data_IF_222999623518
#
_entry.id   IF_222999623518
#
_cell.length_a   1.000
_cell.length_b   1.000
_cell.length_c   1.000
_cell.angle_alpha   90.00
_cell.angle_beta   90.00
_cell.angle_gamma   90.00
#
_symmetry.space_group_name_H-M   'P 1'
#
loop_
_entity.id
_entity.type
_entity.pdbx_description
1 polymer ?
#
# COMPACT_ATOMS: atom_id res chain seq x y z
N UNK A 1 13.11 -6.46 44.24
CA UNK A 1 13.37 -7.04 42.83
C UNK A 1 12.44 -7.61 41.90
N UNK A 2 11.38 -6.77 41.06
CA UNK A 2 10.70 -7.61 40.47
C UNK A 2 10.66 -6.85 39.18
N UNK A 3 11.20 -8.43 38.21
CA UNK A 3 11.25 -8.18 36.46
C UNK A 3 10.14 -8.32 36.16
N UNK A 4 9.41 -7.00 35.40
CA UNK A 4 8.61 -6.72 34.71
C UNK A 4 8.23 -8.15 33.65
N UNK A 5 7.22 -8.18 34.06
CA UNK A 5 6.21 -9.71 32.88
C UNK A 5 6.07 -9.41 31.42
N UNK A 6 6.41 -7.75 30.74
CA UNK A 6 6.29 -7.22 29.89
C UNK A 6 7.61 -7.64 28.58
N UNK A 7 8.36 -7.42 29.31
CA UNK A 7 9.44 -8.06 28.50
C UNK A 7 10.04 -9.42 28.33
N UNK A 8 9.38 -10.26 28.42
CA UNK A 8 9.11 -11.32 28.02
C UNK A 8 8.69 -12.01 27.19
N UNK A 9 7.28 -11.61 26.61
CA UNK A 9 6.52 -11.74 25.24
C UNK A 9 7.10 -11.14 23.92
N UNK A 10 8.24 -10.45 23.82
CA UNK A 10 8.51 -9.57 22.33
C UNK A 10 9.57 -10.15 22.06
N UNK A 11 10.71 -11.16 22.94
CA UNK A 11 11.44 -12.04 22.80
C UNK A 11 11.10 -13.23 22.05
N UNK A 12 9.94 -13.82 22.12
CA UNK A 12 9.70 -15.06 22.11
C UNK A 12 8.76 -15.09 20.99
N UNK A 13 8.56 -13.61 20.21
CA UNK A 13 7.54 -14.21 18.62
C UNK A 13 8.94 -13.72 17.71
N UNK A 14 9.61 -12.96 18.58
CA UNK A 14 11.09 -12.63 17.10
C UNK A 14 11.73 -14.36 16.80
N UNK A 15 11.58 -15.03 18.00
CA UNK A 15 12.54 -16.34 17.57
C UNK A 15 12.01 -17.34 16.93
N UNK A 16 10.93 -17.66 15.86
CA UNK A 16 9.71 -18.76 14.95
C UNK A 16 9.88 -18.09 14.05
N UNK A 17 10.28 -17.32 12.80
CA UNK A 17 9.83 -17.31 11.99
C UNK A 17 11.49 -17.44 11.07
N UNK A 18 12.52 -18.15 11.56
CA UNK A 18 13.65 -18.96 10.81
C UNK A 18 13.20 -20.26 10.18
N UNK A 19 12.22 -21.16 10.59
CA UNK A 19 11.74 -22.20 9.86
C UNK A 19 11.17 -21.52 8.33
N UNK A 20 10.32 -20.45 8.68
CA UNK A 20 9.90 -20.09 6.86
C UNK A 20 11.04 -19.61 5.88
N UNK A 21 12.38 -18.87 7.25
CA UNK A 21 12.83 -18.36 6.13
C UNK A 21 14.11 -19.75 5.40
N UNK A 22 13.81 -20.63 5.81
CA UNK A 22 14.82 -21.69 4.97
C UNK A 22 13.30 -22.06 4.18
N UNK A 23 12.23 -22.75 3.86
CA UNK A 23 10.96 -22.63 3.50
C UNK A 23 11.58 -21.68 2.30
N UNK A 24 11.36 -20.18 2.53
CA UNK A 24 11.13 -19.41 1.42
C UNK A 24 12.50 -19.40 0.46
N UNK A 25 13.76 -20.28 0.87
CA UNK A 25 14.93 -20.45 -0.07
C UNK A 25 14.62 -21.22 -0.73
N UNK A 26 14.09 -22.46 -0.23
CA UNK A 26 13.61 -23.53 -1.34
C UNK A 26 13.67 -23.01 -2.87
N UNK A 27 13.88 -23.86 -3.83
CA UNK A 27 14.03 -23.12 -5.24
C UNK A 27 12.31 -23.84 -5.51
N UNK A 28 11.10 -24.64 -5.12
CA UNK A 28 10.01 -24.51 -5.02
C UNK A 28 9.35 -23.54 -4.83
N UNK A 29 9.65 -22.47 -3.53
CA UNK A 29 9.00 -21.92 -3.47
C UNK A 29 8.91 -20.59 -4.16
N UNK A 30 7.55 -20.62 -5.25
CA UNK A 30 7.00 -19.46 -6.10
C UNK A 30 6.28 -18.79 -5.57
N UNK A 31 5.63 -19.08 -4.61
CA UNK A 31 4.25 -18.26 -4.36
C UNK A 31 4.27 -17.83 -2.96
N UNK A 32 4.58 -16.49 -3.20
CA UNK A 32 3.59 -16.04 -1.37
C UNK A 32 2.55 -15.35 -1.84
N UNK A 33 1.52 -15.42 -0.77
CA UNK A 33 0.32 -14.76 -0.65
C UNK A 33 0.40 -14.77 0.77
N UNK A 34 0.10 -13.14 1.28
CA UNK A 34 -0.18 -13.26 2.72
C UNK A 34 -1.40 -11.96 2.69
N UNK A 35 -2.53 -12.62 3.47
CA UNK A 35 -3.49 -11.29 4.07
C UNK A 35 -2.87 -10.99 5.36
N UNK A 36 -2.37 -9.68 5.74
CA UNK A 36 -2.37 -9.14 6.55
C UNK A 36 -3.23 -8.54 7.38
N UNK A 37 -3.75 -8.70 9.03
CA UNK A 37 -4.54 -8.52 9.08
C UNK A 37 -3.93 -8.14 11.02
N UNK A 38 -3.98 -6.82 10.90
CA UNK A 38 -3.37 -6.39 12.34
C UNK A 38 -4.17 -6.77 13.52
N UNK A 39 -3.04 -7.31 14.37
CA UNK A 39 -4.07 -7.81 15.70
C UNK A 39 -5.38 -6.65 16.53
N UNK A 40 -5.96 -7.49 16.58
CA UNK A 40 -7.18 -6.48 17.01
C UNK A 40 -7.02 -6.28 18.77
N UNK A 41 -6.71 -5.12 18.72
CA UNK A 41 -6.72 -4.66 20.25
C UNK A 41 -7.96 -4.80 20.86
N UNK A 42 -8.65 -5.98 21.79
CA UNK A 42 -9.26 -5.72 22.10
C UNK A 42 -9.89 -4.28 23.18
N UNK A 43 -10.89 -3.79 23.17
CA UNK A 43 -10.81 -2.85 24.47
C UNK A 43 -10.60 -3.64 25.74
N UNK A 44 -9.57 -3.24 26.72
CA UNK A 44 -9.91 -4.14 27.93
C UNK A 44 -10.80 -3.21 28.55
N UNK A 45 -11.72 -4.36 29.06
CA UNK A 45 -13.04 -3.63 29.79
C UNK A 45 -12.45 -2.87 31.38
N UNK A 46 -11.50 -2.61 31.48
CA UNK A 46 -11.10 -2.06 33.10
C UNK A 46 -10.22 -0.87 33.29
N UNK A 47 -10.05 -0.30 31.53
CA UNK A 47 -9.39 1.28 31.68
C UNK A 47 -9.97 2.01 31.35
N UNK A 48 -10.89 3.08 32.14
CA UNK A 48 -12.11 3.85 31.52
C UNK A 48 -11.27 4.95 31.35
N UNK A 49 -10.02 5.19 31.49
CA UNK A 49 -9.17 6.70 30.94
C UNK A 49 -7.59 6.59 30.39
N UNK A 50 -7.89 5.28 29.96
CA UNK A 50 -5.91 5.30 28.89
C UNK A 50 -6.44 5.78 27.78
N UNK A 51 -6.70 7.24 27.42
CA UNK A 51 -5.98 7.77 25.69
C UNK A 51 -5.52 6.29 25.08
N UNK A 52 -6.35 6.29 24.22
CA UNK A 52 -6.04 4.44 23.27
C UNK A 52 -4.73 4.32 23.53
N UNK A 53 -3.51 3.72 24.32
CA UNK A 53 -2.11 3.79 24.36
C UNK A 53 -2.00 4.10 22.96
N UNK A 54 -1.18 5.57 22.39
CA UNK A 54 -0.81 6.21 21.72
C UNK A 54 -0.57 5.11 20.38
N UNK A 55 -1.61 4.84 19.53
CA UNK A 55 -1.34 4.10 18.84
C UNK A 55 -0.34 3.38 18.31
N UNK A 56 -0.03 2.83 18.76
CA UNK A 56 1.17 1.72 18.46
C UNK A 56 1.78 1.42 17.26
N UNK A 57 1.94 2.19 16.54
CA UNK A 57 2.42 2.05 15.02
C UNK A 57 3.69 0.44 14.99
N UNK A 58 4.64 0.82 16.13
CA UNK A 58 5.34 -0.13 16.18
C UNK A 58 5.12 -1.46 16.25
N UNK A 59 4.05 -1.78 17.28
CA UNK A 59 3.91 -3.18 17.51
C UNK A 59 2.90 -3.82 16.49
N UNK A 60 1.48 -3.25 16.01
CA UNK A 60 0.74 -2.96 15.03
C UNK A 60 0.69 -3.90 13.61
N UNK A 61 2.33 -3.10 13.01
CA UNK A 61 2.94 -3.37 12.19
C UNK A 61 4.15 -4.30 12.13
N UNK A 62 4.35 -4.49 13.13
CA UNK A 62 5.70 -5.38 14.07
C UNK A 62 6.01 -6.46 12.28
N UNK A 63 5.16 -7.35 11.61
CA UNK A 63 5.03 -8.13 10.40
C UNK A 63 4.96 -7.84 9.41
N UNK A 64 5.09 -6.41 9.27
CA UNK A 64 5.02 -5.51 7.77
C UNK A 64 6.32 -5.48 8.10
N UNK A 65 7.06 -4.43 9.17
CA UNK A 65 8.28 -3.55 9.31
C UNK A 65 9.49 -4.52 9.10
N UNK A 66 9.10 -5.67 10.27
CA UNK A 66 10.52 -6.53 10.64
C UNK A 66 10.86 -7.49 9.72
N UNK A 67 9.40 -8.10 10.10
CA UNK A 67 9.76 -9.35 9.57
C UNK A 67 9.54 -10.21 8.40
N UNK A 68 8.56 -9.35 7.12
CA UNK A 68 8.13 -9.32 6.00
C UNK A 68 9.17 -9.51 5.22
N UNK A 69 10.44 -8.16 5.79
CA UNK A 69 11.46 -8.06 4.64
C UNK A 69 12.13 -9.32 4.55
N UNK A 70 12.51 -9.52 6.15
CA UNK A 70 13.57 -10.66 5.80
C UNK A 70 13.15 -12.44 5.62
N UNK A 71 12.34 -12.16 5.24
CA UNK A 71 11.26 -13.57 4.24
C UNK A 71 11.96 -13.83 2.81
N UNK A 72 12.37 -12.39 2.45
CA UNK A 72 12.76 -12.17 1.04
C UNK A 72 13.98 -12.43 1.04
N UNK A 73 14.65 -13.20 1.47
CA UNK A 73 16.17 -13.37 1.34
C UNK A 73 16.38 -13.75 -0.42
N UNK A 74 17.50 -13.48 -0.73
CA UNK A 74 18.14 -13.91 -2.47
C UNK A 74 17.67 -14.62 -2.66
N UNK A 75 17.73 -16.01 -2.45
CA UNK A 75 17.14 -17.50 -3.15
C UNK A 75 15.49 -16.92 -3.17
N UNK A 76 15.02 -16.08 -2.14
CA UNK A 76 13.36 -16.68 -2.06
C UNK A 76 13.05 -15.41 -3.47
N UNK A 77 13.66 -14.54 -3.23
CA UNK A 77 13.83 -12.96 -4.46
C UNK A 77 13.78 -13.99 -6.19
N UNK A 78 14.61 -14.98 -5.90
CA UNK A 78 14.76 -15.53 -7.39
C UNK A 78 14.19 -16.12 -7.77
N UNK A 79 13.61 -16.56 -6.53
CA UNK A 79 12.76 -17.79 -7.35
C UNK A 79 10.72 -17.67 -7.14
N UNK A 80 10.77 -16.51 -6.38
CA UNK A 80 9.20 -16.20 -6.58
C UNK A 80 8.61 -15.68 -7.85
N UNK A 81 7.36 -16.09 -8.21
CA UNK A 81 6.58 -15.78 -9.28
C UNK A 81 5.44 -15.31 -9.43
N UNK A 82 4.82 -15.30 -7.74
CA UNK A 82 3.80 -14.95 -7.79
C UNK A 82 3.82 -14.00 -6.36
N UNK A 83 3.94 -12.99 -6.60
CA UNK A 83 3.56 -11.98 -4.91
C UNK A 83 2.39 -11.26 -4.59
N UNK A 84 1.41 -11.88 -3.67
CA UNK A 84 0.45 -11.11 -2.83
C UNK A 84 0.65 -10.47 -1.99
N UNK A 85 0.67 -9.29 -1.38
CA UNK A 85 0.43 -8.55 -0.30
C UNK A 85 -0.30 -7.96 -0.57
N UNK A 86 -1.54 -8.22 0.92
CA UNK A 86 -2.73 -7.57 1.50
C UNK A 86 -2.82 -7.23 2.87
N UNK A 87 -3.22 -6.07 2.80
CA UNK A 87 -3.28 -5.23 4.10
C UNK A 87 -4.22 -4.44 4.62
N UNK A 88 -4.84 -4.98 5.94
CA UNK A 88 -6.52 -4.48 6.62
C UNK A 88 -5.91 -2.95 6.90
N UNK A 89 -5.19 -2.41 6.49
CA UNK A 89 -5.04 -0.99 6.54
C UNK A 89 -4.19 -0.61 5.43
N UNK A 90 -4.19 0.81 5.05
CA UNK A 90 -2.85 1.42 4.04
C UNK A 90 -1.62 1.17 5.08
N UNK A 91 -0.92 1.15 4.28
CA UNK A 91 0.57 0.50 4.21
C UNK A 91 1.88 0.80 2.88
N UNK A 92 2.95 1.42 3.09
CA UNK A 92 4.03 1.43 2.38
C UNK A 92 4.77 3.17 2.73
N UNK A 93 3.83 3.83 2.65
CA UNK A 93 4.61 4.97 3.65
C UNK A 93 4.16 4.63 5.44
N UNK A 94 3.52 4.57 5.79
CA UNK A 94 3.47 4.65 7.08
C UNK A 94 2.22 3.45 7.28
N UNK A 95 3.18 2.06 7.93
CA UNK A 95 3.94 1.51 8.40
C UNK A 95 4.75 1.79 6.42
N UNK A 96 6.14 2.28 7.10
CA UNK A 96 7.00 2.15 5.88
C UNK A 96 7.15 0.69 4.93
N UNK A 97 7.49 0.58 3.78
CA UNK A 97 7.65 -0.96 3.56
C UNK A 97 8.44 -0.40 2.02
N UNK A 98 9.93 -0.77 2.21
CA UNK A 98 10.53 0.03 0.91
C UNK A 98 11.32 -1.37 0.19
N UNK A 99 9.94 -1.82 -1.18
CA UNK A 99 10.67 -2.98 -1.92
C UNK A 99 11.80 -3.15 -2.27
N UNK A 100 12.51 -1.60 -2.50
CA UNK A 100 14.16 -2.15 -2.98
C UNK A 100 14.79 -2.54 -2.00
N UNK A 101 14.59 -2.86 -0.63
CA UNK A 101 15.18 -4.00 0.31
C UNK A 101 14.81 -5.24 -0.14
N UNK A 102 14.04 -5.41 -0.90
CA UNK A 102 13.50 -7.01 -1.22
C UNK A 102 15.18 -7.74 -2.39
N UNK A 103 15.23 -9.01 -2.00
CA UNK A 103 16.41 -9.56 -3.20
C UNK A 103 17.57 -8.53 -2.68
N UNK A 104 17.53 -7.13 -2.14
CA UNK A 104 18.77 -6.56 -2.49
C UNK A 104 19.53 -6.42 -4.04
N UNK A 105 19.24 -5.37 -4.67
CA UNK A 105 19.41 -5.51 -6.20
C UNK A 105 19.00 -4.26 -6.86
N UNK A 106 19.48 -3.35 -7.54
CA UNK A 106 19.01 -1.82 -8.02
C UNK A 106 18.05 -1.72 -8.62
N UNK A 107 18.23 -3.25 -9.67
CA UNK A 107 17.05 -2.92 -10.77
C UNK A 107 16.30 -4.40 -10.78
N UNK A 108 16.09 -5.38 -10.15
CA UNK A 108 15.58 -6.43 -9.91
C UNK A 108 15.17 -7.40 -8.87
N UNK A 109 15.18 -6.46 -7.82
CA UNK A 109 14.80 -7.27 -6.76
C UNK A 109 13.63 -8.69 -6.59
N UNK A 110 13.24 -8.71 -7.95
CA UNK A 110 12.16 -10.04 -7.93
C UNK A 110 11.87 -10.49 -9.67
N UNK A 111 13.45 -11.31 -9.84
CA UNK A 111 13.26 -11.25 -11.29
C UNK A 111 12.64 -12.25 -12.35
N UNK A 112 12.20 -13.62 -11.04
CA UNK A 112 11.27 -14.30 -11.88
C UNK A 112 9.69 -14.41 -11.63
N UNK A 113 9.37 -12.69 -10.94
CA UNK A 113 8.23 -12.57 -10.92
C UNK A 113 7.34 -12.39 -12.10
N UNK A 114 5.92 -12.76 -12.28
CA UNK A 114 5.18 -13.13 -13.31
C UNK A 114 3.53 -12.45 -12.64
N UNK A 115 3.64 -12.15 -11.31
CA UNK A 115 2.13 -11.85 -10.72
C UNK A 115 2.42 -10.90 -9.77
N UNK A 116 2.05 -10.10 -9.87
CA UNK A 116 2.53 -8.53 -8.11
C UNK A 116 0.76 -8.26 -7.78
N UNK A 117 0.37 -8.64 -6.56
CA UNK A 117 -0.68 -8.54 -6.34
C UNK A 117 -0.36 -7.32 -4.90
N UNK A 118 -0.79 -6.27 -5.10
CA UNK A 118 -1.01 -5.06 -3.79
C UNK A 118 -2.42 -4.65 -3.24
N UNK A 119 -2.59 -5.35 -2.22
CA UNK A 119 -3.80 -4.13 -1.86
C UNK A 119 -3.59 -2.94 -0.71
N UNK A 120 -3.74 -2.24 -0.85
CA UNK A 120 -4.21 -0.95 -0.03
C UNK A 120 -2.54 -0.64 0.12
N UNK A 121 -1.58 -0.46 -0.76
CA UNK A 121 -0.27 0.09 -0.70
C UNK A 121 -0.22 1.28 -1.39
N UNK A 122 0.34 2.01 -0.29
CA UNK A 122 0.44 3.65 -0.67
C UNK A 122 1.49 4.13 -1.52
N UNK A 123 0.92 5.05 -2.67
CA UNK A 123 2.67 5.42 -3.39
C UNK A 123 2.73 6.45 -2.68
N UNK A 124 4.00 6.91 -2.69
CA UNK A 124 4.81 8.19 -2.12
C UNK A 124 5.97 8.63 -2.87
N UNK A 125 6.74 7.64 -3.87
CA UNK A 125 7.76 7.78 -4.03
C UNK A 125 8.15 7.75 -5.41
N UNK A 126 8.73 8.18 -6.34
CA UNK A 126 9.02 7.90 -7.89
C UNK A 126 9.46 6.76 -7.51
N UNK A 127 10.55 6.10 -6.98
CA UNK A 127 11.38 5.04 -6.91
C UNK A 127 10.20 3.88 -7.12
N UNK A 128 9.18 3.90 -6.56
CA UNK A 128 8.45 2.77 -7.13
C UNK A 128 7.60 2.97 -7.90
N UNK A 129 7.40 3.89 -9.26
CA UNK A 129 7.00 3.71 -10.21
C UNK A 129 8.44 2.83 -10.81
N UNK A 130 9.49 3.23 -10.77
CA UNK A 130 10.66 2.69 -11.65
C UNK A 130 10.66 1.52 -11.18
N UNK A 131 10.62 0.68 -9.88
CA UNK A 131 10.63 -0.29 -9.31
C UNK A 131 9.43 -0.85 -9.88
N UNK A 132 8.44 -0.63 -10.46
CA UNK A 132 7.06 -1.23 -10.39
C UNK A 132 7.31 -2.04 -12.45
N UNK A 133 7.89 -0.79 -12.51
CA UNK A 133 8.50 -0.98 -13.95
C UNK A 133 9.86 -1.93 -14.39
N UNK A 134 10.60 -1.83 -13.51
CA UNK A 134 11.60 -2.47 -13.88
C UNK A 134 11.32 -4.02 -13.44
N UNK A 135 10.16 -4.66 -12.94
CA UNK A 135 9.74 -5.73 -12.67
C UNK A 135 9.40 -6.29 -14.11
N UNK A 136 8.23 -5.27 -14.50
CA UNK A 136 8.02 -5.43 -16.54
C UNK A 136 9.13 -6.06 -17.19
N UNK A 137 10.45 -5.12 -17.24
CA UNK A 137 11.41 -5.49 -18.12
C UNK A 137 12.26 -7.28 -17.62
N UNK A 138 11.96 -7.70 -16.19
CA UNK A 138 12.10 -8.60 -15.97
C UNK A 138 10.92 -9.87 -16.22
N UNK A 139 9.62 -9.75 -16.95
CA UNK A 139 8.46 -10.62 -17.38
C UNK A 139 8.01 -10.08 -16.52
N UNK A 140 7.26 -9.32 -15.64
CA UNK A 140 5.99 -9.20 -15.35
C UNK A 140 4.86 -9.21 -15.80
N UNK A 141 3.99 -10.33 -15.62
CA UNK A 141 2.82 -10.20 -17.10
C UNK A 141 1.13 -9.90 -16.13
N UNK A 142 1.26 -9.71 -15.01
CA UNK A 142 -0.39 -9.22 -13.82
C UNK A 142 0.40 -8.37 -12.89
N UNK A 143 -0.85 -7.03 -13.25
CA UNK A 143 -0.34 -6.47 -11.94
C UNK A 143 -1.59 -5.92 -11.65
N UNK A 144 -2.18 -5.86 -10.10
CA UNK A 144 -3.47 -6.38 -9.21
C UNK A 144 -3.12 -5.18 -8.36
N UNK A 145 -3.84 -3.80 -8.49
CA UNK A 145 -3.84 -2.88 -7.28
C UNK A 145 -5.05 -2.43 -6.78
N UNK A 146 -5.19 -3.11 -5.40
CA UNK A 146 -6.45 -3.10 -5.25
C UNK A 146 -6.66 -2.07 -3.78
N UNK A 147 -7.50 -1.33 -3.66
CA UNK A 147 -7.57 -0.25 -2.45
C UNK A 147 -6.11 0.45 -2.72
N UNK A 148 -5.83 0.82 -3.52
CA UNK A 148 -3.72 1.03 -3.41
C UNK A 148 -4.64 2.69 -3.57
N UNK A 149 -3.25 3.79 -3.36
CA UNK A 149 -3.63 5.15 -3.18
C UNK A 149 -2.14 5.71 -3.86
N UNK A 150 -2.27 6.76 -3.67
CA UNK A 150 -1.46 8.05 -3.80
C UNK A 150 -1.09 9.20 -2.77
N UNK A 151 -0.23 9.23 -1.98
CA UNK A 151 -0.04 9.84 -1.27
C UNK A 151 0.10 11.42 -1.49
N UNK A 152 -0.96 12.38 -1.07
CA UNK A 152 -0.58 13.66 -1.68
C UNK A 152 -0.04 14.62 -0.81
N UNK A 153 -0.10 14.32 0.43
CA UNK A 153 0.67 15.29 1.22
C UNK A 153 0.67 14.27 3.12
N UNK A 154 2.03 14.64 3.45
CA UNK A 154 1.72 14.26 4.97
C UNK A 154 1.89 15.11 6.08
N UNK A 155 1.71 15.19 7.06
CA UNK A 155 1.78 16.19 8.36
C UNK A 155 2.79 15.60 9.49
N UNK A 156 3.16 16.36 10.33
CA UNK A 156 4.19 15.81 11.13
C UNK A 156 4.72 16.50 12.13
N UNK A 157 4.81 16.24 13.29
CA UNK A 157 4.79 17.08 14.40
C UNK A 157 6.65 17.52 14.38
N UNK A 158 7.16 17.08 13.71
CA UNK A 158 8.60 17.43 13.56
C UNK A 158 8.68 18.32 12.14
N UNK A 159 9.82 19.28 12.30
CA UNK A 159 10.02 20.52 11.01
C UNK A 159 10.66 19.39 9.89
N UNK A 160 10.02 19.86 8.86
CA UNK A 160 11.10 18.90 7.96
C UNK A 160 12.23 19.36 7.44
N UNK A 161 13.19 20.37 8.38
CA UNK A 161 14.33 20.64 8.56
C UNK A 161 15.10 20.67 9.85
N UNK A 162 14.67 19.91 10.59
CA UNK A 162 14.85 19.05 11.53
C UNK A 162 14.62 17.94 11.59
N UNK A 163 13.98 16.94 10.54
CA UNK A 163 13.73 15.17 10.55
C UNK A 163 15.21 14.68 9.69
N UNK A 164 15.93 14.33 10.90
CA UNK A 164 17.28 13.43 9.50
C UNK A 164 16.59 11.98 9.49
N UNK A 165 16.51 11.96 8.28
CA UNK A 165 16.08 10.70 7.66
C UNK A 165 17.33 10.07 7.32
N UNK A 166 18.22 9.23 8.22
CA UNK A 166 19.41 8.71 8.10
C UNK A 166 18.81 7.20 6.69
N UNK A 167 19.84 7.61 5.65
CA UNK A 167 20.01 6.89 4.48
C UNK A 167 20.00 5.09 5.10
N UNK A 168 19.13 4.35 4.59
CA UNK A 168 19.36 2.33 4.92
C UNK A 168 20.62 2.12 3.55
N UNK A 169 21.73 1.73 4.51
CA UNK A 169 22.16 1.11 3.49
C UNK A 169 21.87 -0.68 3.64
N UNK A 170 22.15 -1.17 1.84
CA UNK A 170 21.75 -2.47 2.17
C UNK A 170 22.91 -2.57 1.16
N UNK A 171 23.13 -4.04 1.31
CA UNK A 171 23.87 -5.06 0.52
C UNK A 171 23.22 -5.61 -0.79
N UNK A 172 23.79 -5.53 -1.92
CA UNK A 172 23.01 -6.13 -3.26
C UNK A 172 23.78 -7.73 -3.07
N UNK A 173 23.13 -8.29 -4.26
CA UNK A 173 23.13 -9.46 -4.24
C UNK A 173 24.57 -10.23 -4.65
N UNK A 174 25.79 -9.10 -5.18
CA UNK A 174 26.67 -8.77 -5.63
C UNK A 174 27.71 -8.57 -4.64
N UNK A 175 27.27 -8.04 -3.65
CA UNK A 175 28.03 -7.69 -2.38
C UNK A 175 28.13 -6.02 -2.64
N UNK A 176 27.70 -5.23 -3.62
CA UNK A 176 28.10 -3.70 -3.45
C UNK A 176 26.76 -3.44 -2.46
N UNK A 177 27.61 -2.24 -1.65
CA UNK A 177 26.78 -1.41 -0.76
C UNK A 177 25.62 -0.30 -1.54
N UNK A 178 24.43 -0.42 -1.32
CA UNK A 178 23.64 0.43 -1.79
C UNK A 178 23.39 1.38 -0.49
N UNK A 179 22.94 2.67 -1.09
CA UNK A 179 22.01 3.59 -0.14
C UNK A 179 20.58 4.23 -0.48
N UNK A 180 19.69 3.58 0.16
CA UNK A 180 18.44 4.19 -0.03
C UNK A 180 18.53 5.60 0.90
N UNK A 181 17.95 6.24 -0.27
CA UNK A 181 17.27 7.40 0.58
C UNK A 181 16.14 6.85 1.19
N UNK A 182 15.47 8.00 2.62
CA UNK A 182 14.78 7.84 3.27
C UNK A 182 13.54 8.97 3.23
N UNK A 183 14.58 10.20 2.69
CA UNK A 183 13.90 11.69 2.14
C UNK A 183 12.51 11.28 1.69
N UNK A 184 11.64 11.84 2.81
CA UNK A 184 10.00 12.06 2.44
C UNK A 184 8.97 11.04 3.57
N UNK A 185 9.96 10.08 3.71
CA UNK A 185 9.60 9.16 4.97
C UNK A 185 9.30 9.76 6.37
N UNK A 186 8.26 9.31 6.82
CA UNK A 186 8.61 9.85 8.23
C UNK A 186 9.97 9.42 8.97
N UNK A 187 10.16 9.82 9.96
CA UNK A 187 11.94 10.16 10.40
C UNK A 187 11.59 8.76 11.84
N UNK A 188 12.27 7.76 11.77
CA UNK A 188 12.60 6.43 13.14
C UNK A 188 12.49 6.99 14.17
N UNK A 189 12.60 8.70 14.61
CA UNK A 189 12.79 9.00 15.70
C UNK A 189 11.11 9.49 16.60
N UNK A 190 10.23 9.68 14.91
CA UNK A 190 8.79 10.16 15.22
C UNK A 190 8.25 9.07 15.85
N UNK A 191 7.64 9.44 17.29
CA UNK A 191 6.58 8.72 17.90
C UNK A 191 5.29 8.91 17.91
N UNK A 192 4.89 9.45 16.51
CA UNK A 192 3.41 9.95 16.88
C UNK A 192 3.22 11.50 17.56
N UNK A 193 2.38 11.85 17.46
CA UNK A 193 2.20 13.49 18.21
C UNK A 193 1.06 14.01 19.44
N UNK A 194 1.30 14.52 20.02
CA UNK A 194 -0.35 14.36 20.84
C UNK A 194 -1.38 15.70 20.33
N UNK A 195 -2.47 15.72 20.55
CA UNK A 195 -3.33 16.77 20.37
C UNK A 195 -3.08 18.15 20.34
N UNK A 196 -2.00 18.83 21.09
CA UNK A 196 -1.68 20.30 21.28
C UNK A 196 -0.43 20.33 20.54
N UNK A 197 0.00 19.21 19.92
CA UNK A 197 1.60 19.31 19.23
C UNK A 197 0.75 20.33 17.79
N UNK A 198 2.04 21.39 17.33
CA UNK A 198 2.02 21.82 16.29
C UNK A 198 2.49 21.15 14.93
N UNK A 199 0.89 20.53 14.16
CA UNK A 199 1.28 19.75 12.59
C UNK A 199 1.53 20.72 11.60
N UNK A 200 2.60 20.47 10.96
CA UNK A 200 3.05 20.81 9.75
C UNK A 200 2.76 20.20 8.60
N UNK A 201 3.25 20.64 6.85
CA UNK A 201 3.24 19.57 6.42
C UNK A 201 4.93 19.30 6.35
N UNK A 202 4.78 18.20 5.96
CA UNK A 202 6.08 17.49 6.06
C UNK A 202 6.42 16.82 4.73
N UNK A 203 5.64 15.98 4.20
CA UNK A 203 6.22 15.35 3.11
C UNK A 203 4.70 16.03 1.84
N UNK A 204 4.67 16.59 0.88
CA UNK A 204 3.98 16.81 -0.44
C UNK A 204 4.62 16.45 -1.49
N UNK A 205 3.85 15.77 -2.25
CA UNK A 205 4.16 14.49 -3.14
C UNK A 205 3.66 15.53 -4.19
N UNK A 206 4.70 15.83 -5.24
CA UNK A 206 4.34 15.89 -7.05
C UNK A 206 3.59 14.68 -8.13
N UNK A 207 3.75 13.62 -7.40
CA UNK A 207 2.82 12.57 -7.69
C UNK A 207 1.87 12.60 -8.50
N UNK A 208 1.62 11.70 -9.51
CA UNK A 208 0.42 11.93 -10.35
C UNK A 208 -0.12 10.44 -11.06
N UNK A 209 -1.13 9.38 -11.12
CA UNK A 209 -1.39 8.47 -11.32
C UNK A 209 -0.79 8.50 -12.92
N UNK A 210 -1.48 9.23 -13.60
CA UNK A 210 -1.42 9.09 -15.35
C UNK A 210 0.20 9.05 -15.44
N UNK A 211 1.07 9.66 -14.42
CA UNK A 211 3.00 9.17 -14.63
C UNK A 211 3.03 7.94 -14.63
N UNK A 212 2.55 7.33 -13.32
CA UNK A 212 2.85 5.77 -13.43
C UNK A 212 2.06 4.92 -14.38
N UNK A 213 0.97 5.25 -14.84
CA UNK A 213 0.16 4.45 -15.61
C UNK A 213 1.14 4.60 -17.36
N UNK A 214 1.52 5.94 -17.49
CA UNK A 214 2.12 6.22 -19.14
C UNK A 214 3.46 5.69 -18.58
N UNK A 215 4.21 6.01 -17.72
CA UNK A 215 5.55 4.86 -17.52
C UNK A 215 5.31 3.70 -17.93
N UNK A 216 4.47 3.07 -17.14
CA UNK A 216 4.22 1.21 -16.82
C UNK A 216 3.97 0.85 -18.74
N UNK A 217 2.99 1.40 -19.30
CA UNK A 217 2.58 1.59 -20.94
C UNK A 217 3.48 1.48 -21.75
N UNK A 218 4.65 2.09 -21.50
CA UNK A 218 6.04 2.56 -21.92
C UNK A 218 6.48 1.38 -21.73
N UNK A 219 7.11 1.18 -20.59
CA UNK A 219 8.39 0.73 -20.01
C UNK A 219 7.83 -1.42 -20.30
N UNK A 220 7.15 -1.44 -19.64
CA UNK A 220 6.28 -2.90 -19.17
C UNK A 220 5.98 -3.43 -20.18
N UNK A 221 6.63 -4.11 -21.44
CA UNK A 221 6.05 -4.80 -23.07
C UNK A 221 5.44 -5.90 -21.96
N UNK A 222 5.81 -6.75 -21.20
CA UNK A 222 5.35 -7.89 -21.04
C UNK A 222 4.00 -7.72 -19.72
N UNK A 223 3.62 -6.87 -19.54
CA UNK A 223 2.28 -6.62 -19.28
C UNK A 223 1.30 -7.11 -20.02
N UNK A 224 0.56 -8.03 -19.81
CA UNK A 224 -0.60 -8.65 -20.11
C UNK A 224 -2.16 -7.80 -19.52
N UNK A 225 -2.07 -8.42 -18.33
CA UNK A 225 -2.86 -8.26 -17.31
C UNK A 225 -2.66 -6.91 -16.31
N UNK A 226 -4.09 -6.07 -16.67
CA UNK A 226 -3.51 -4.61 -15.50
C UNK A 226 -4.51 -4.82 -14.59
N UNK A 227 -4.91 -4.58 -13.60
CA UNK A 227 -6.33 -4.54 -12.74
C UNK A 227 -6.06 -3.52 -11.71
N UNK A 228 -6.83 -2.22 -11.36
CA UNK A 228 -7.12 -1.49 -10.30
C UNK A 228 -8.48 -1.25 -10.22
N UNK A 229 -9.03 -1.87 -8.78
CA UNK A 229 -10.28 -1.84 -8.85
C UNK A 229 -10.31 -1.18 -6.38
N UNK A 230 -11.77 -0.77 -6.28
CA UNK A 230 -12.07 -0.44 -4.90
C UNK A 230 -12.75 -1.50 -4.61
N UNK A 231 -12.72 -2.01 -3.23
CA UNK A 231 -13.90 -2.53 -2.45
C UNK A 231 -14.72 -1.82 -1.72
N UNK A 232 -15.97 -2.42 -1.44
CA UNK A 232 -17.04 -1.97 -0.66
C UNK A 232 -16.57 -1.45 1.15
N UNK A 233 -15.18 -2.23 1.11
CA UNK A 233 -14.09 -1.96 2.69
C UNK A 233 -14.12 -0.37 2.69
N UNK A 234 -14.04 0.31 1.21
CA UNK A 234 -13.41 1.72 1.02
C UNK A 234 -14.33 2.56 1.42
N UNK A 235 -15.82 2.15 1.35
CA UNK A 235 -16.53 3.06 1.65
C UNK A 235 -17.13 3.36 2.92
N UNK A 236 -16.63 2.48 4.05
CA UNK A 236 -16.21 2.35 5.37
C UNK A 236 -15.54 3.72 5.83
N UNK A 237 -14.54 3.78 5.30
CA UNK A 237 -13.31 4.49 5.92
C UNK A 237 -13.02 6.07 4.94
N UNK A 238 -13.42 5.72 3.91
CA UNK A 238 -13.16 7.22 3.03
C UNK A 238 -14.23 8.32 3.36
N UNK A 239 -15.27 8.04 3.71
CA UNK A 239 -16.44 8.77 3.57
C UNK A 239 -16.26 9.53 1.94
N UNK A 240 -16.01 9.06 1.37
CA UNK A 240 -16.02 9.24 -0.19
C UNK A 240 -17.05 8.40 -1.27
N UNK A 241 -17.86 9.03 -2.03
CA UNK A 241 -18.76 8.49 -2.65
C UNK A 241 -18.48 7.99 -3.86
N UNK A 242 -18.15 6.36 -3.45
CA UNK A 242 -17.15 5.87 -4.80
C UNK A 242 -17.76 5.81 -6.07
N UNK A 243 -19.49 5.69 -5.58
CA UNK A 243 -19.98 5.35 -6.65
C UNK A 243 -19.99 6.07 -8.26
N UNK A 244 -19.22 7.27 -7.67
CA UNK A 244 -19.07 8.28 -8.96
C UNK A 244 -17.82 8.17 -9.79
N UNK A 245 -17.55 7.33 -9.28
CA UNK A 245 -15.99 7.06 -9.78
C UNK A 245 -15.92 5.26 -10.25
N UNK A 246 -16.79 4.86 -10.51
CA UNK A 246 -16.60 3.45 -10.74
C UNK A 246 -16.77 3.60 -12.78
N UNK A 247 -16.35 2.20 -13.23
CA UNK A 247 -16.75 2.50 -14.88
C UNK A 247 -18.33 1.66 -15.08
N UNK A 248 -18.34 0.58 -13.86
CA UNK A 248 -20.13 0.65 -14.19
C UNK A 248 -20.24 0.17 -12.76
N UNK A 249 -21.88 0.76 -12.37
CA UNK A 249 -22.64 1.20 -11.15
C UNK A 249 -22.78 -0.67 -11.11
N UNK A 250 -22.14 -0.98 -10.01
CA UNK A 250 -22.46 -2.01 -8.91
C UNK A 250 -24.19 -2.67 -8.92
N UNK A 251 -25.18 -3.56 -9.20
CA UNK A 251 -26.22 -4.04 -8.90
C UNK A 251 -26.73 -3.61 -7.69
N UNK A 252 -27.12 -2.71 -7.32
CA UNK A 252 -27.65 -2.06 -5.80
C UNK A 252 -28.50 -3.46 -5.07
N UNK A 253 -27.48 -4.04 -5.30
CA UNK A 253 -28.26 -4.83 -3.89
C UNK A 253 -28.32 -4.76 -2.12
N UNK A 254 -29.20 -4.72 -1.37
CA UNK A 254 -29.51 -3.83 -0.11
C UNK A 254 -28.63 -4.60 0.71
N UNK A 255 -27.93 -3.43 1.55
CA UNK A 255 -26.72 -4.45 2.51
C UNK A 255 -27.72 -4.13 3.77
N UNK A 256 -26.76 -6.13 4.24
CA UNK A 256 -26.83 -6.21 6.18
C UNK A 256 -26.13 -5.17 6.62
N UNK A 257 -26.84 -3.81 7.36
CA UNK A 257 -25.61 -3.13 8.35
C UNK A 257 -24.95 -4.39 8.99
N UNK A 258 -23.57 -4.58 8.58
CA UNK A 258 -22.86 -5.52 9.27
C UNK A 258 -21.30 -6.21 7.93
N UNK A 259 -21.38 -4.89 7.62
CA UNK A 259 -20.26 -5.61 6.72
C UNK A 259 -18.87 -6.17 7.52
N UNK A 260 -18.75 -7.31 8.19
CA UNK A 260 -18.02 -8.01 8.51
C UNK A 260 -16.69 -7.57 6.90
N UNK A 261 -15.53 -6.86 7.57
CA UNK A 261 -14.43 -7.40 7.32
C UNK A 261 -14.47 -8.55 5.98
N UNK A 262 -14.36 -8.75 4.43
CA UNK A 262 -14.08 -9.79 4.07
C UNK A 262 -12.91 -10.54 4.46
N UNK A 263 -12.89 -11.32 5.46
CA UNK A 263 -11.81 -12.05 5.29
C UNK A 263 -11.42 -13.12 3.83
N UNK A 264 -10.67 -12.64 3.30
CA UNK A 264 -10.52 -13.26 2.45
C UNK A 264 -9.95 -14.67 2.53
N UNK A 265 -10.94 -15.53 2.80
CA UNK A 265 -10.59 -16.53 3.35
C UNK A 265 -9.74 -18.06 1.93
N UNK A 266 -9.65 -17.35 0.68
CA UNK A 266 -8.91 -18.05 -0.35
C UNK A 266 -8.49 -17.25 -1.51
N UNK A 267 -8.00 -17.85 -2.37
CA UNK A 267 -7.05 -17.61 -3.13
C UNK A 267 -6.86 -16.37 -3.62
N UNK A 268 -7.14 -15.02 -3.43
CA UNK A 268 -7.68 -13.44 -3.93
C UNK A 268 -6.53 -13.63 -5.66
N UNK A 269 -5.31 -13.87 -5.61
CA UNK A 269 -5.41 -13.43 -7.20
C UNK A 269 -5.94 -14.21 -7.95
N UNK A 270 -6.57 -16.05 -7.93
CA UNK A 270 -7.06 -16.17 -9.65
C UNK A 270 -8.53 -15.74 -9.32
N UNK A 271 -9.09 -15.32 -8.21
CA UNK A 271 -10.28 -14.56 -7.78
C UNK A 271 -10.47 -12.93 -8.96
N UNK A 272 -9.36 -12.30 -8.45
CA UNK A 272 -9.53 -11.24 -9.05
C UNK A 272 -8.99 -11.36 -10.98
N UNK A 273 -9.61 -12.44 -11.52
CA UNK A 273 -9.85 -12.92 -12.99
C UNK A 273 -11.53 -13.32 -12.85
N UNK A 274 -11.98 -13.53 -11.63
CA UNK A 274 -13.61 -14.13 -11.54
C UNK A 274 -13.86 -12.72 -11.68
N UNK A 275 -14.55 -12.36 -12.92
CA UNK A 275 -15.89 -11.47 -12.18
C UNK A 275 -17.10 -12.14 -11.22
N UNK A 276 -17.65 -12.82 -11.50
CA UNK A 276 -18.81 -13.41 -10.46
C UNK A 276 -17.98 -13.15 -8.84
N UNK A 277 -16.59 -13.90 -8.40
CA UNK A 277 -16.24 -13.47 -7.16
C UNK A 277 -15.75 -12.01 -7.26
N UNK A 278 -15.80 -11.04 -8.36
CA UNK A 278 -15.26 -9.32 -8.28
C UNK A 278 -16.37 -8.74 -7.45
N UNK A 279 -17.98 -9.60 -8.21
CA UNK A 279 -19.63 -9.24 -8.06
C UNK A 279 -19.60 -9.88 -6.13
N UNK A 280 -19.32 -10.62 -6.24
CA UNK A 280 -19.57 -11.50 -4.75
C UNK A 280 -18.99 -10.53 -3.74
N UNK A 281 -16.88 -10.19 -4.04
CA UNK A 281 -16.29 -9.49 -3.25
C UNK A 281 -16.52 -7.84 -3.32
N UNK A 282 -17.16 -7.70 -4.27
CA UNK A 282 -18.07 -6.17 -4.43
C UNK A 282 -16.88 -5.06 -4.35
N UNK A 283 -16.14 -5.68 -5.52
CA UNK A 283 -14.41 -4.99 -5.84
C UNK A 283 -15.12 -4.45 -7.33
N UNK A 284 -15.10 -3.17 -7.18
CA UNK A 284 -15.66 -2.17 -8.61
C UNK A 284 -14.08 -1.94 -9.40
N UNK A 285 -14.22 -2.20 -10.54
CA UNK A 285 -13.18 -0.97 -11.31
C UNK A 285 -13.20 0.21 -11.40
N UNK A 286 -12.07 0.81 -10.84
CA UNK A 286 -12.12 1.88 -10.88
C UNK A 286 -11.58 3.32 -12.10
N UNK A 287 -12.56 4.09 -12.35
CA UNK A 287 -12.50 4.73 -13.22
C UNK A 287 -11.34 5.79 -12.73
N UNK A 288 -10.87 6.51 -11.41
CA UNK A 288 -9.63 7.00 -11.38
C UNK A 288 -9.55 6.64 -10.31
N UNK A 289 -8.39 5.99 -10.22
CA UNK A 289 -7.26 6.20 -8.43
C UNK A 289 -7.85 6.97 -7.37
N UNK A 290 -7.65 7.00 -6.44
CA UNK A 290 -7.53 7.39 -5.05
C UNK A 290 -6.22 8.52 -4.80
N UNK A 291 -6.68 9.76 -3.97
CA UNK A 291 -5.25 9.83 -3.21
C UNK A 291 -5.79 10.24 -2.05
N UNK A 292 -4.58 10.44 -0.96
CA UNK A 292 -4.90 10.40 0.97
C UNK A 292 -3.84 11.25 1.29
N UNK A 293 -3.98 12.07 2.00
CA UNK A 293 -3.71 13.12 3.09
C UNK A 293 -3.21 11.92 4.51
N UNK A 294 -1.95 12.09 4.76
CA UNK A 294 -1.65 11.49 6.01
C UNK A 294 -1.62 12.25 6.93
N UNK A 295 -2.54 12.36 8.23
CA UNK A 295 -2.51 13.65 8.97
C UNK A 295 -2.75 12.35 10.34
N UNK A 296 -2.00 12.40 11.00
CA UNK A 296 -1.70 10.92 12.52
C UNK A 296 -2.30 11.95 13.76
N UNK A 297 -2.85 12.96 13.64
CA UNK A 297 -3.65 13.65 14.87
C UNK A 297 -4.89 12.82 15.29
N UNK A 298 -4.73 12.49 17.16
CA UNK A 298 -6.17 12.08 17.05
C UNK A 298 -7.36 13.48 16.75
N UNK A 299 -8.14 13.36 16.19
CA UNK A 299 -8.81 14.28 15.83
C UNK A 299 -9.99 14.16 17.24
N UNK A 300 -9.86 15.75 17.70
CA UNK A 300 -10.51 15.68 19.25
C UNK A 300 -12.00 15.58 18.97
N UNK A 301 -12.50 14.13 19.67
CA UNK A 301 -14.26 13.76 19.72
C UNK A 301 -13.86 12.59 19.99
N UNK A 302 -15.02 12.03 20.48
CA UNK A 302 -15.26 10.38 20.92
C UNK A 302 -15.16 9.14 19.98
N UNK A 303 -14.71 9.77 18.77
CA UNK A 303 -14.21 9.00 17.92
C UNK A 303 -12.74 7.75 17.49
N UNK A 304 -13.03 6.75 18.41
CA UNK A 304 -12.40 5.96 18.44
C UNK A 304 -11.63 5.26 17.29
N UNK A 305 -12.42 5.64 15.98
CA UNK A 305 -12.53 5.25 15.01
C UNK A 305 -11.23 5.80 13.78
N UNK A 306 -10.87 7.06 14.11
CA UNK A 306 -10.21 7.91 13.09
C UNK A 306 -8.93 7.40 13.15
N UNK A 307 -8.78 6.44 11.71
CA UNK A 307 -7.46 6.24 11.29
C UNK A 307 -6.91 7.87 10.45
N UNK A 308 -5.13 7.23 10.56
CA UNK A 308 -4.19 8.75 10.32
C UNK A 308 -4.64 8.83 9.17
N UNK A 309 -5.51 8.69 8.14
CA UNK A 309 -5.77 8.87 6.55
C UNK A 309 -6.95 9.43 6.36
N UNK A 310 -6.82 10.40 5.77
CA UNK A 310 -8.15 11.29 4.54
C UNK A 310 -8.11 10.96 3.56
N UNK A 311 -8.69 9.88 3.28
CA UNK A 311 -8.97 9.93 1.81
C UNK A 311 -9.57 11.61 1.19
N UNK A 312 -8.90 11.16 -0.10
CA UNK A 312 -9.32 12.44 -1.38
C UNK A 312 -10.06 11.70 -2.44
N UNK A 313 -10.94 12.00 -3.02
CA UNK A 313 -11.65 11.82 -4.31
C UNK A 313 -10.77 12.26 -5.03
N UNK A 314 -10.40 11.61 -6.42
CA UNK A 314 -9.57 12.72 -7.44
C UNK A 314 -9.85 13.90 -7.78
N UNK A 315 -8.46 15.02 -7.57
CA UNK A 315 -8.56 15.40 -6.36
C UNK A 315 -9.96 16.68 -6.11
N UNK A 316 -10.38 16.73 -4.70
CA UNK A 316 -10.65 17.91 -4.77
C UNK A 316 -9.24 18.59 -3.73
N UNK A 317 -8.11 19.37 -3.88
CA UNK A 317 -7.40 20.03 -3.38
C UNK A 317 -7.69 20.73 -2.40
N UNK A 318 -8.26 20.71 -0.95
CA UNK A 318 -9.22 21.61 -0.12
C UNK A 318 -8.62 22.59 0.04
N UNK A 319 -9.19 23.40 -0.39
CA UNK A 319 -9.87 24.80 -0.13
C UNK A 319 -10.74 25.37 -0.88
N UNK A 320 -11.85 25.79 -1.08
CA UNK A 320 -12.13 26.68 -2.12
C UNK A 320 -11.63 28.14 -1.95
N UNK A 321 -11.30 28.52 -3.58
CA UNK A 321 -10.44 29.48 -3.90
C UNK A 321 -9.74 29.35 -5.35
N UNK A 322 -10.67 29.98 -6.34
CA UNK A 322 -10.27 30.13 -7.60
C UNK A 322 -10.94 29.09 -8.75
N UNK A 323 -11.46 29.45 -10.11
CA UNK A 323 -11.62 29.02 -10.67
C UNK A 323 -10.67 28.01 -11.62
N UNK A 324 -9.35 28.63 -11.52
CA UNK A 324 -8.18 28.44 -11.97
C UNK A 324 -7.60 27.17 -11.83
N UNK A 325 -7.95 26.83 -9.80
CA UNK A 325 -7.74 25.89 -9.34
C UNK A 325 -8.41 24.32 -9.70
N UNK A 326 -9.79 24.85 -9.70
CA UNK A 326 -10.19 23.58 -10.21
C UNK A 326 -10.34 23.81 -11.57
N UNK A 327 -10.18 24.24 -12.28
CA UNK A 327 -9.82 23.76 -13.83
C UNK A 327 -8.69 22.99 -13.72
N UNK A 328 -7.09 23.01 -13.37
CA UNK A 328 -5.97 22.33 -12.59
C UNK A 328 -6.51 20.95 -12.12
N UNK A 329 -7.30 20.82 -11.13
CA UNK A 329 -8.03 19.61 -10.72
C UNK A 329 -8.65 18.71 -11.57
N UNK A 330 -9.44 19.42 -12.94
CA UNK A 330 -10.36 18.83 -13.36
C UNK A 330 -9.26 18.42 -14.62
N UNK A 331 -8.12 18.90 -14.79
CA UNK A 331 -7.38 18.55 -16.07
C UNK A 331 -6.22 17.65 -15.41
N UNK A 332 -6.25 17.42 -14.20
CA UNK A 332 -5.53 16.77 -13.72
C UNK A 332 -5.97 14.99 -13.95
N UNK A 333 -7.51 15.32 -13.25
CA UNK A 333 -8.34 14.11 -13.35
C UNK A 333 -8.18 13.33 -15.10
N UNK A 334 -8.74 14.25 -15.70
CA UNK A 334 -8.83 13.92 -16.80
C UNK A 334 -7.55 13.53 -17.84
N UNK A 335 -6.22 13.69 -16.78
CA UNK A 335 -4.91 13.13 -17.86
C UNK A 335 -4.38 11.74 -16.82
N UNK A 336 -5.07 11.62 -15.48
CA UNK A 336 -5.11 10.42 -15.07
C UNK A 336 -6.27 9.22 -15.90
N UNK A 337 -7.94 10.06 -15.97
CA UNK A 337 -8.56 9.02 -16.77
C UNK A 337 -7.48 8.51 -17.78
N UNK A 338 -7.47 9.41 -18.65
CA UNK A 338 -6.87 9.67 -20.16
C UNK A 338 -5.89 7.94 -19.66
N UNK A 339 -4.61 8.42 -19.24
CA UNK A 339 -4.01 7.35 -19.23
C UNK A 339 -3.93 6.08 -18.81
N UNK A 340 -5.37 5.90 -17.84
CA UNK A 340 -5.88 4.45 -17.25
C UNK A 340 -6.22 4.04 -18.29
N UNK A 341 -7.26 4.42 -19.09
CA UNK A 341 -7.83 3.86 -20.08
C UNK A 341 -6.77 3.60 -21.05
N UNK A 342 -5.59 4.45 -21.67
CA UNK A 342 -4.54 4.09 -23.04
C UNK A 342 -3.96 2.73 -22.17
N UNK A 343 -3.54 2.39 -20.71
CA UNK A 343 -2.90 1.35 -20.23
C UNK A 343 -3.62 -0.01 -20.37
N UNK A 344 -4.96 0.35 -19.93
CA UNK A 344 -5.87 -0.89 -20.23
C UNK A 344 -6.04 -0.98 -21.39
N UNK A 345 -6.50 -0.44 -22.97
CA UNK A 345 -6.47 -0.61 -23.65
C UNK A 345 -5.65 -1.62 -24.57
N UNK A 346 -4.00 -0.86 -24.34
CA UNK A 346 -2.75 -1.67 -24.70
C UNK A 346 -2.65 -2.89 -23.94
N UNK A 347 -2.56 -2.96 -22.94
CA UNK A 347 -2.86 -4.36 -22.33
C UNK A 347 -3.97 -5.16 -22.50
N UNK A 348 -5.08 -5.01 -23.19
CA UNK A 348 -6.26 -5.73 -23.37
C UNK A 348 -5.84 -6.21 -25.19
N UNK A 349 -5.25 -5.00 -25.91
CA UNK A 349 -4.70 -5.91 -27.58
C UNK A 349 -3.60 -6.64 -26.93
N UNK A 350 -2.42 -6.44 -26.08
CA UNK A 350 -1.41 -7.57 -25.99
C UNK A 350 -2.09 -9.02 -25.34
N UNK A 351 -3.18 -8.81 -24.66
CA UNK A 351 -3.65 -10.48 -24.48
C UNK A 351 -4.15 -11.01 -25.50
N UNK A 352 -4.93 -10.43 -25.96
CA UNK A 352 -5.85 -11.06 -27.44
C UNK A 352 -4.70 -11.59 -28.67
N UNK A 353 -3.76 -10.80 -28.57
CA UNK A 353 -2.43 -11.37 -29.21
C UNK A 353 -1.59 -12.30 -28.70
N UNK A 354 -2.07 -12.86 -27.66
CA UNK A 354 -1.01 -13.98 -27.01
C UNK A 354 -2.06 -15.20 -26.87
N UNK A 355 -3.59 -15.14 -27.26
CA UNK A 355 -4.56 -16.25 -27.40
C UNK A 355 -4.43 -16.77 -28.89
N UNK A 356 -3.63 -16.38 -30.09
CA UNK A 356 -3.60 -17.18 -31.53
C UNK A 356 -2.34 -17.29 -31.74
#
# INVERSE_FOLDING_TARGET
MGTTRGERSDAAAEEHWWAFREVASLPSFKKLKLMITPNRIEPREDDEWQEPAVYSTRDRFALVVKVLPEWFTPSAARNLTVLSLHHDELWGYAPKFDFRTIGAAPDRGLPQLRTLSLSRFCFSHEWQIDWIASLGKGGLKELYLDDCVLLSVAYCTIASGEARTEPTCIEDIDGNKIQLSNQGYLPVSWQGGNSWDQWSVYYRSNLQWHQFFNHWRKSMSSLMVFRMGSSEAHKTWSHVNLSDYWLDPLPRTTIPLGAHFIFLKENAHNMFHDDAWREDARIAELRVPLYVKYMPEPLDGDNKDLRPWTFLPPMKHGAKGSEQADEEDKKQEDDDVVALSMLRHEMHTRSMGWTS
#
